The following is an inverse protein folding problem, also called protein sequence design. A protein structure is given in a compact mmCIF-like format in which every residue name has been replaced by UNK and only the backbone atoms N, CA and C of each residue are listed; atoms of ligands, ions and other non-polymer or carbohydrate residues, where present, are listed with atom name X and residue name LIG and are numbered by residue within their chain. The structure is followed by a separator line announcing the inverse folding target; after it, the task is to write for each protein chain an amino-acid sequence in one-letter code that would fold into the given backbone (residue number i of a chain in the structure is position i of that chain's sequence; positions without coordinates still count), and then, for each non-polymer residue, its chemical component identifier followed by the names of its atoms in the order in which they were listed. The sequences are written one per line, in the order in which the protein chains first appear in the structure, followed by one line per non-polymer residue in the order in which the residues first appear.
data_IF_040225935738
#
_entry.id   IF_040225935738
#
_cell.length_a   1.000
_cell.length_b   1.000
_cell.length_c   1.000
_cell.angle_alpha   90.00
_cell.angle_beta   90.00
_cell.angle_gamma   90.00
#
_symmetry.space_group_name_H-M   'P 1'
#
loop_
_entity.id
_entity.type
_entity.pdbx_description
1 polymer ?
#
# COMPACT_ATOMS: atom_id res chain seq x y z
N UNK A 1 -0.28 -2.95 -2.31
CA UNK A 1 -0.19 -4.01 -1.42
C UNK A 1 -1.25 -4.11 0.28
N UNK A 2 -0.89 -4.54 0.80
CA UNK A 2 -1.10 -4.54 2.47
C UNK A 2 -1.16 -3.22 2.83
N UNK A 3 -1.88 -2.30 3.92
CA UNK A 3 -1.75 -1.09 4.32
C UNK A 3 -0.90 -2.09 5.80
N UNK A 4 0.04 -0.38 6.24
CA UNK A 4 1.28 -0.69 6.59
C UNK A 4 1.24 0.58 7.59
N UNK A 5 1.46 0.11 8.63
CA UNK A 5 1.96 1.41 9.95
C UNK A 5 2.96 1.86 10.70
N UNK A 6 2.68 3.02 10.56
CA UNK A 6 4.42 3.62 11.18
C UNK A 6 4.28 4.54 12.18
N UNK A 7 5.08 4.68 13.17
CA UNK A 7 5.49 5.80 14.15
C UNK A 7 6.22 6.79 14.10
N UNK A 8 5.72 7.58 12.86
CA UNK A 8 7.33 8.81 12.32
C UNK A 8 7.35 9.56 13.53
N UNK A 9 7.21 9.34 14.77
CA UNK A 9 7.84 10.05 15.87
C UNK A 9 9.13 9.39 16.27
N UNK A 10 8.84 8.08 16.14
CA UNK A 10 10.24 7.19 16.62
C UNK A 10 10.96 6.50 15.32
N UNK A 11 10.24 7.10 14.33
CA UNK A 11 10.59 6.00 13.26
C UNK A 11 10.36 6.73 12.06
N UNK A 12 10.94 8.07 11.69
CA UNK A 12 10.91 8.42 10.40
C UNK A 12 11.01 7.91 9.18
N UNK A 13 11.83 6.75 9.18
CA UNK A 13 12.40 6.26 7.98
C UNK A 13 11.57 4.92 7.69
N UNK A 14 10.34 4.80 8.65
CA UNK A 14 9.64 4.08 7.85
C UNK A 14 9.82 2.40 7.75
N UNK A 15 11.07 1.86 8.92
CA UNK A 15 11.39 0.62 8.69
C UNK A 15 10.47 -0.10 9.18
N UNK A 16 9.88 0.17 10.88
CA UNK A 16 9.00 -0.44 11.45
C UNK A 16 7.54 -0.68 11.26
N UNK A 17 7.55 -1.69 10.73
CA UNK A 17 5.88 -2.03 10.69
C UNK A 17 4.70 -2.36 11.42
N UNK A 18 4.23 -1.60 12.03
CA UNK A 18 3.25 -2.06 13.21
C UNK A 18 2.18 -2.45 13.07
N UNK A 19 1.53 -2.59 11.79
CA UNK A 19 0.43 -2.71 11.40
C UNK A 19 -0.26 -4.07 11.88
N UNK A 20 0.56 -5.24 12.25
CA UNK A 20 0.08 -6.65 12.84
C UNK A 20 -0.07 -6.21 14.22
N UNK A 21 0.73 -5.55 14.62
CA UNK A 21 0.35 -4.99 16.46
C UNK A 21 -0.93 -4.26 16.34
N UNK A 22 -0.74 -3.36 15.53
CA UNK A 22 -2.14 -2.27 15.55
C UNK A 22 -3.44 -2.40 14.71
N UNK A 23 -3.86 -3.83 14.59
CA UNK A 23 -4.97 -3.86 13.43
C UNK A 23 -5.66 -2.83 13.59
N UNK A 24 -6.53 -2.58 14.52
CA UNK A 24 -7.33 -1.30 14.71
C UNK A 24 -7.23 -0.25 14.10
N UNK A 25 -5.90 0.46 14.33
CA UNK A 25 -5.70 1.56 14.18
C UNK A 25 -5.47 1.92 12.30
N UNK A 26 -5.14 0.62 12.31
CA UNK A 26 -4.91 0.28 10.32
C UNK A 26 -6.18 0.28 10.28
N UNK A 27 -7.11 -0.25 10.32
CA UNK A 27 -8.85 -0.13 10.00
C UNK A 27 -9.48 1.09 10.29
N UNK A 28 -9.16 2.02 11.16
CA UNK A 28 -9.89 2.90 11.22
C UNK A 28 -8.94 4.40 10.45
N UNK A 29 -7.32 4.55 10.14
CA UNK A 29 -7.06 5.02 9.35
C UNK A 29 -7.55 4.82 7.79
N UNK A 30 -7.51 3.73 7.22
CA UNK A 30 -7.91 3.24 6.03
C UNK A 30 -9.24 3.90 6.13
N UNK A 31 -9.86 3.47 6.65
CA UNK A 31 -11.81 3.79 6.87
C UNK A 31 -11.57 5.34 6.23
N UNK A 32 -10.92 6.54 6.78
CA UNK A 32 -10.70 7.92 6.76
C UNK A 32 -10.31 8.28 5.64
N UNK A 33 -9.16 7.38 5.04
CA UNK A 33 -8.66 7.31 3.77
C UNK A 33 -9.63 7.05 2.66
N UNK A 34 -10.66 5.92 2.81
CA UNK A 34 -11.29 5.97 1.76
C UNK A 34 -12.38 7.17 1.42
N UNK A 35 -12.59 7.78 2.92
CA UNK A 35 -13.42 8.84 3.07
C UNK A 35 -12.90 10.02 2.77
N UNK A 36 -11.82 10.17 2.84
CA UNK A 36 -11.32 11.68 1.82
C UNK A 36 -11.08 11.09 0.62
N UNK A 37 -10.69 10.37 -0.11
CA UNK A 37 -10.42 9.69 -1.86
C UNK A 37 -11.74 10.06 -2.35
N UNK A 38 -13.14 9.92 -1.51
CA UNK A 38 -14.44 9.60 -2.28
C UNK A 38 -14.87 10.80 -2.15
N UNK A 39 -14.50 11.76 -0.82
CA UNK A 39 -15.15 13.14 -0.74
C UNK A 39 -14.44 14.24 -1.55
N UNK A 40 -12.77 13.81 -1.53
CA UNK A 40 -11.97 15.25 -2.03
C UNK A 40 -11.30 15.11 -3.22
N UNK A 41 -10.65 13.68 -2.73
CA UNK A 41 -10.32 13.13 -4.65
C UNK A 41 -11.22 12.79 -5.46
N UNK A 42 -12.72 12.65 -5.26
CA UNK A 42 -13.71 11.82 -6.22
C UNK A 42 -13.12 10.85 -7.07
N UNK A 43 -12.59 10.07 -6.12
CA UNK A 43 -12.39 8.56 -6.69
C UNK A 43 -13.71 7.95 -7.01
N UNK A 44 -13.99 6.80 -8.20
CA UNK A 44 -14.65 6.47 -8.10
C UNK A 44 -14.44 4.70 -8.73
N UNK A 45 -15.48 3.46 -8.72
CA UNK A 45 -15.39 2.51 -9.23
C UNK A 45 -13.99 1.66 -8.41
N UNK A 46 -13.19 1.57 -9.79
CA UNK A 46 -12.17 -0.04 -9.55
C UNK A 46 -11.39 1.00 -8.37
N UNK A 47 -11.32 2.10 -7.95
CA UNK A 47 -9.98 3.01 -8.01
C UNK A 47 -10.41 3.30 -6.20
N UNK A 48 -12.02 2.79 -5.51
CA UNK A 48 -12.19 2.59 -4.34
C UNK A 48 -11.93 1.31 -3.73
N UNK A 49 -11.75 0.47 -4.59
CA UNK A 49 -11.63 -1.01 -4.36
C UNK A 49 -10.46 -1.40 -3.20
N UNK A 50 -11.15 -2.34 -2.17
CA UNK A 50 -10.34 -2.60 -0.79
C UNK A 50 -8.78 -3.62 -1.52
N UNK A 51 -7.48 -2.67 -0.40
CA UNK A 51 -6.62 -3.31 -0.81
C UNK A 51 -6.45 -4.69 -0.46
N UNK A 52 -5.19 -5.30 -1.08
CA UNK A 52 -4.86 -6.90 -0.86
C UNK A 52 -4.32 -6.56 0.17
N UNK A 53 -4.21 -8.14 0.92
CA UNK A 53 -4.03 -8.59 2.24
C UNK A 53 -1.97 -8.90 2.22
N UNK A 54 -1.56 -8.95 1.09
CA UNK A 54 -0.14 -9.15 0.65
C UNK A 54 0.51 -8.35 0.19
N UNK A 55 1.48 -7.79 0.59
CA UNK A 55 2.30 -7.17 -0.14
C UNK A 55 2.59 -7.55 -1.86
N UNK A 56 2.72 -6.53 -2.43
CA UNK A 56 2.40 -6.60 -3.69
C UNK A 56 4.14 -6.98 -4.39
N UNK A 57 4.22 -8.34 -5.35
CA UNK A 57 5.55 -8.32 -5.43
C UNK A 57 5.93 -7.69 -6.77
N UNK A 58 6.88 -7.03 -6.57
CA UNK A 58 7.38 -5.82 -7.73
C UNK A 58 8.79 -6.23 -8.08
N UNK A 59 8.25 -6.44 -9.40
CA UNK A 59 9.53 -6.88 -10.20
C UNK A 59 9.55 -5.94 -11.15
N UNK A 60 11.18 -5.12 -10.78
CA UNK A 60 11.37 -3.88 -11.00
C UNK A 60 12.36 -4.33 -12.07
N UNK A 61 12.87 -5.07 -12.99
CA UNK A 61 13.39 -5.70 -14.27
C UNK A 61 12.48 -7.04 -14.59
N UNK A 62 12.19 -6.94 -15.93
CA UNK A 62 12.26 -7.65 -16.70
C UNK A 62 13.00 -8.70 -16.86
N UNK A 63 12.73 -9.84 -16.72
CA UNK A 63 13.77 -10.89 -16.76
C UNK A 63 14.56 -11.13 -18.01
N UNK A 64 15.92 -10.78 -18.17
CA UNK A 64 16.66 -10.42 -19.49
C UNK A 64 17.90 -11.89 -19.35
N UNK A 65 17.96 -12.94 -18.87
CA UNK A 65 18.56 -14.05 -19.02
C UNK A 65 18.61 -15.02 -19.70
N UNK A 66 17.58 -14.47 -20.73
CA UNK A 66 17.34 -15.47 -22.05
C UNK A 66 18.05 -14.61 -23.43
N UNK A 67 19.00 -13.57 -23.28
CA UNK A 67 19.27 -12.55 -24.06
C UNK A 67 18.26 -11.57 -25.01
N UNK A 68 17.18 -11.75 -25.19
CA UNK A 68 16.28 -11.68 -26.13
C UNK A 68 15.84 -10.35 -25.05
N UNK A 69 15.95 -9.19 -25.62
CA UNK A 69 15.59 -7.83 -25.60
C UNK A 69 14.76 -7.99 -26.65
N UNK A 70 13.31 -8.40 -26.79
CA UNK A 70 12.35 -7.58 -27.97
C UNK A 70 12.18 -5.85 -27.86
N UNK A 71 12.56 -5.71 -28.78
CA UNK A 71 12.39 -4.03 -29.45
C UNK A 71 10.25 -3.97 -28.92
#
# INVERSE_FOLDING_TARGET
GRWELYNLAEDRTETQDLAAKNPKRVEAMAKEWFRLAEDVDRLKGRHLNPVKDKLANLNFRKDTSSGRAQK
#
